data_IF_881392319462
#
_entry.id   IF_881392319462
#
_cell.length_a   1.000
_cell.length_b   1.000
_cell.length_c   1.000
_cell.angle_alpha   90.00
_cell.angle_beta   90.00
_cell.angle_gamma   90.00
#
_symmetry.space_group_name_H-M   'P 1'
#
loop_
_entity.id
_entity.type
_entity.pdbx_description
1 polymer ?
#
# COMPACT_ATOMS: atom_id res chain seq x y z
N UNK A 1 10.02 39.86 -6.28
CA UNK A 1 9.40 38.62 -5.70
C UNK A 1 9.85 37.89 -4.94
N UNK A 2 9.64 36.85 -4.02
CA UNK A 2 10.54 36.40 -3.24
C UNK A 2 10.33 35.06 -3.96
N UNK A 3 10.81 33.94 -4.78
CA UNK A 3 10.50 33.20 -5.77
C UNK A 3 10.25 32.19 -5.13
N UNK A 4 9.02 31.46 -5.65
CA UNK A 4 8.44 30.54 -4.64
C UNK A 4 9.03 29.26 -4.51
N UNK A 5 8.95 28.53 -3.91
CA UNK A 5 9.95 27.03 -3.98
C UNK A 5 9.10 26.49 -4.30
N UNK A 6 9.91 25.37 -5.38
CA UNK A 6 9.20 24.31 -5.79
C UNK A 6 8.68 23.01 -4.54
N UNK A 7 7.06 23.05 -4.66
CA UNK A 7 6.75 22.59 -3.27
C UNK A 7 6.85 20.84 -3.81
N UNK A 8 7.23 20.03 -4.23
CA UNK A 8 7.73 18.65 -4.55
C UNK A 8 6.66 18.11 -5.01
N UNK A 9 7.69 17.29 -5.97
CA UNK A 9 6.92 15.92 -6.90
C UNK A 9 5.95 15.33 -6.16
N UNK A 10 4.94 14.90 -7.05
CA UNK A 10 3.68 14.18 -6.84
C UNK A 10 3.89 12.62 -7.97
N UNK A 11 5.13 12.48 -8.36
CA UNK A 11 5.57 11.31 -8.85
C UNK A 11 6.63 10.69 -8.80
N UNK A 12 7.01 9.48 -7.85
CA UNK A 12 8.14 9.08 -7.32
C UNK A 12 8.03 7.94 -7.29
N UNK A 13 9.19 6.81 -7.77
CA UNK A 13 9.68 5.53 -7.41
C UNK A 13 10.35 5.02 -6.78
N UNK A 14 9.97 3.75 -5.96
CA UNK A 14 11.13 3.89 -5.52
C UNK A 14 11.66 2.16 -4.98
N UNK A 15 12.51 1.48 -4.16
CA UNK A 15 12.33 -0.28 -4.30
C UNK A 15 11.37 -0.96 -4.61
N UNK A 16 10.03 -0.59 -4.56
CA UNK A 16 8.82 -1.26 -4.71
C UNK A 16 8.62 -1.53 -6.09
N UNK A 17 9.12 -0.41 -6.74
CA UNK A 17 8.80 -0.28 -8.52
C UNK A 17 9.74 -1.44 -9.18
N UNK A 18 10.56 -2.03 -8.39
CA UNK A 18 11.62 -3.29 -8.93
C UNK A 18 10.61 -4.41 -8.67
N UNK A 19 9.77 -5.28 -9.71
CA UNK A 19 8.82 -6.25 -9.50
C UNK A 19 9.58 -7.46 -10.35
N UNK A 20 9.32 -7.15 -11.71
CA UNK A 20 9.73 -8.10 -13.09
C UNK A 20 11.29 -7.54 -13.32
N UNK A 21 11.12 -6.28 -13.34
CA UNK A 21 12.49 -5.38 -13.92
C UNK A 21 13.10 -4.48 -12.85
N UNK A 22 14.49 -4.10 -12.85
CA UNK A 22 15.20 -2.90 -12.54
C UNK A 22 14.20 -1.75 -12.94
N UNK A 23 14.67 -0.91 -11.73
CA UNK A 23 13.79 0.43 -12.51
C UNK A 23 14.24 1.88 -11.46
N UNK A 24 14.28 1.64 -9.88
CA UNK A 24 14.16 2.40 -8.96
C UNK A 24 15.08 1.99 -8.11
N UNK A 25 16.12 3.02 -8.10
CA UNK A 25 17.29 2.70 -6.66
C UNK A 25 17.44 3.72 -5.19
N UNK A 26 15.39 4.44 -5.50
CA UNK A 26 15.26 5.06 -4.27
C UNK A 26 14.98 4.18 -3.14
N UNK A 27 14.98 4.98 -1.67
CA UNK A 27 14.36 4.10 -0.85
C UNK A 27 13.58 4.86 -0.25
N UNK A 28 12.14 4.65 0.45
CA UNK A 28 11.15 5.40 0.55
C UNK A 28 12.34 6.63 2.01
N UNK A 29 12.66 5.70 2.60
CA UNK A 29 13.25 6.92 4.15
C UNK A 29 14.17 7.64 2.83
N UNK A 30 15.03 7.46 2.59
CA UNK A 30 16.34 8.29 1.73
C UNK A 30 15.33 9.16 0.65
N UNK A 31 14.58 9.04 -0.11
CA UNK A 31 13.58 9.84 -0.79
C UNK A 31 12.74 11.35 -0.06
N UNK A 32 12.30 10.55 1.04
CA UNK A 32 11.00 11.35 2.14
C UNK A 32 12.29 12.56 2.59
N UNK A 33 13.51 11.76 3.14
CA UNK A 33 14.35 12.43 3.60
C UNK A 33 14.76 13.75 3.48
N UNK A 34 15.36 13.70 1.77
CA UNK A 34 15.68 14.33 0.71
C UNK A 34 14.62 15.49 0.68
N UNK A 35 13.19 14.95 0.61
CA UNK A 35 12.40 15.95 0.04
C UNK A 35 12.17 16.94 1.15
N UNK A 36 11.99 16.36 2.27
CA UNK A 36 11.52 17.28 3.27
C UNK A 36 12.31 17.62 4.35
N UNK A 37 13.59 17.77 4.70
CA UNK A 37 14.64 18.14 5.10
C UNK A 37 15.68 18.79 4.78
N UNK A 38 16.29 18.41 3.53
CA UNK A 38 17.45 18.68 2.63
C UNK A 38 16.94 19.34 1.82
N UNK A 39 15.86 19.04 1.16
CA UNK A 39 15.22 20.27 -0.09
C UNK A 39 14.10 20.92 0.71
N UNK A 40 13.76 20.99 2.08
CA UNK A 40 12.65 21.84 2.38
C UNK A 40 11.26 21.77 1.87
N UNK A 41 11.03 20.92 1.13
CA UNK A 41 9.72 20.75 0.00
C UNK A 41 8.67 20.19 1.12
N UNK A 42 7.25 20.58 0.54
CA UNK A 42 5.96 20.88 1.30
C UNK A 42 5.89 19.05 0.95
N UNK A 43 5.95 18.53 0.12
CA UNK A 43 5.33 17.43 -0.32
C UNK A 43 6.42 15.98 -1.19
N UNK A 44 5.77 14.97 -1.14
CA UNK A 44 6.84 13.68 -1.50
C UNK A 44 4.98 12.86 -1.95
N UNK A 45 5.38 12.33 -3.23
CA UNK A 45 4.06 10.87 -3.42
C UNK A 45 4.69 9.51 -3.73
N UNK A 46 4.26 8.74 -3.81
CA UNK A 46 4.67 7.52 -3.55
C UNK A 46 3.68 7.05 -4.51
N UNK A 47 4.35 6.54 -5.70
CA UNK A 47 3.85 6.39 -7.48
C UNK A 47 3.85 4.54 -8.01
N UNK A 48 4.49 3.89 -6.85
CA UNK A 48 5.19 2.41 -7.87
C UNK A 48 4.34 2.23 -8.79
N UNK A 49 5.39 1.15 -9.59
CA UNK A 49 4.92 0.89 -10.35
C UNK A 49 3.36 -0.52 -10.11
N UNK A 50 2.06 -0.64 -10.52
CA UNK A 50 1.55 -1.53 -10.51
C UNK A 50 1.49 -1.91 -9.14
N UNK A 51 1.53 -1.31 -7.98
CA UNK A 51 1.55 -1.95 -6.61
C UNK A 51 1.68 -0.34 -5.48
N UNK A 52 0.80 -1.15 -4.24
CA UNK A 52 0.21 0.03 -3.43
C UNK A 52 1.01 -0.88 -2.23
N UNK A 53 1.97 -2.02 -2.06
CA UNK A 53 2.81 -3.30 -1.03
C UNK A 53 3.48 -1.76 0.17
N UNK A 54 3.58 -0.93 -0.47
CA UNK A 54 4.91 0.10 0.36
C UNK A 54 4.23 0.70 1.65
N UNK A 55 2.88 1.00 1.28
CA UNK A 55 1.80 1.43 2.35
C UNK A 55 2.25 1.84 3.81
N UNK A 56 2.28 0.44 4.35
CA UNK A 56 2.47 0.54 5.67
C UNK A 56 4.52 1.45 6.24
N UNK A 57 5.23 0.95 4.92
CA UNK A 57 6.60 1.33 5.45
C UNK A 57 6.43 2.74 5.10
N UNK A 58 5.69 3.66 4.29
CA UNK A 58 5.96 5.02 3.77
C UNK A 58 5.03 5.58 5.28
N UNK A 59 4.09 4.78 5.62
CA UNK A 59 3.40 5.68 6.90
C UNK A 59 4.03 5.24 8.13
N UNK A 60 5.21 4.08 8.53
CA UNK A 60 6.08 4.35 9.52
C UNK A 60 6.89 5.40 9.51
N UNK A 61 7.47 5.60 8.38
CA UNK A 61 8.82 6.71 7.89
C UNK A 61 8.41 8.03 7.91
N UNK A 62 6.88 8.60 7.60
CA UNK A 62 6.28 9.35 7.84
C UNK A 62 6.00 9.84 8.87
N UNK A 63 5.67 9.25 9.96
CA UNK A 63 5.74 9.06 11.73
C UNK A 63 7.10 9.91 11.75
N UNK A 64 7.83 9.55 11.60
CA UNK A 64 9.03 9.88 12.03
C UNK A 64 9.62 11.31 11.21
N UNK A 65 9.39 11.61 10.24
CA UNK A 65 9.68 12.73 9.35
C UNK A 65 8.47 13.62 9.72
N UNK A 66 7.37 13.43 10.48
CA UNK A 66 6.53 14.16 10.64
C UNK A 66 7.04 15.14 12.21
N UNK A 67 8.12 14.65 13.49
CA UNK A 67 8.43 15.02 14.07
C UNK A 67 8.58 15.98 14.05
N UNK A 68 9.83 16.21 12.67
CA UNK A 68 10.90 16.77 12.91
C UNK A 68 10.15 18.24 11.40
N UNK A 69 9.56 17.47 10.51
CA UNK A 69 8.38 19.04 9.66
C UNK A 69 7.64 18.46 9.88
N UNK A 70 6.44 19.16 10.90
CA UNK A 70 5.15 18.49 10.90
C UNK A 70 4.02 18.98 9.81
N UNK A 71 4.59 20.35 9.16
CA UNK A 71 3.69 20.52 7.81
C UNK A 71 3.92 19.51 6.35
N UNK A 72 5.07 18.50 6.30
CA UNK A 72 4.92 17.84 5.48
C UNK A 72 4.03 16.99 5.17
N UNK A 73 4.03 16.83 4.05
CA UNK A 73 3.22 15.68 3.60
C UNK A 73 3.62 14.82 2.81
N UNK A 74 2.83 13.75 2.55
CA UNK A 74 3.28 12.25 1.87
C UNK A 74 1.89 12.02 1.61
N UNK A 75 1.73 11.87 0.10
CA UNK A 75 0.61 11.24 -0.61
C UNK A 75 1.09 9.76 -1.37
N UNK A 76 0.26 9.05 -0.91
CA UNK A 76 0.11 7.43 -1.55
C UNK A 76 -0.61 7.23 -2.74
N UNK A 77 0.48 7.12 -3.60
CA UNK A 77 -0.44 6.43 -5.28
C UNK A 77 0.11 5.47 -5.26
N UNK A 78 -0.31 5.47 -7.47
CA UNK A 78 -0.16 3.66 -7.73
C UNK A 78 0.44 4.95 -9.42
N UNK A 79 1.53 4.29 -9.69
CA UNK A 79 1.85 3.95 -11.58
C UNK A 79 0.80 2.87 -12.03
N UNK A 80 -0.46 3.14 -12.43
CA UNK A 80 -0.76 1.80 -12.92
C UNK A 80 -0.70 1.32 -14.68
N UNK A 81 -0.70 0.46 -15.50
CA UNK A 81 -0.93 0.63 -16.70
C UNK A 81 -2.21 0.50 -17.51
N UNK A 82 -2.54 1.41 -17.99
CA UNK A 82 -3.76 1.92 -18.39
C UNK A 82 -4.07 1.35 -20.00
N UNK A 83 -5.06 0.10 -19.53
CA UNK A 83 -5.26 -0.31 -21.43
C UNK A 83 -6.32 -0.38 -21.45
N UNK A 84 -6.83 -0.77 -23.17
CA UNK A 84 -8.29 -0.47 -23.72
C UNK A 84 -9.11 -1.46 -23.32
N UNK A 85 -10.44 -1.47 -22.93
CA UNK A 85 -11.30 -2.78 -22.78
C UNK A 85 -11.12 -3.78 -23.24
N UNK A 86 -11.55 -5.36 -23.07
CA UNK A 86 -11.41 -6.32 -24.05
C UNK A 86 -10.23 -6.49 -24.47
N UNK A 87 -8.89 -6.11 -23.85
CA UNK A 87 -7.88 -6.91 -24.01
C UNK A 87 -7.54 -8.15 -24.30
N UNK A 88 -7.21 -8.20 -25.66
CA UNK A 88 -7.21 -10.20 -25.65
C UNK A 88 -5.35 -10.36 -25.29
N UNK A 89 -5.15 -11.51 -24.69
CA UNK A 89 -3.67 -11.50 -24.24
C UNK A 89 -3.49 -12.75 -24.88
N UNK A 90 -4.32 -13.47 -25.79
CA UNK A 90 -3.55 -14.22 -26.96
C UNK A 90 -2.48 -13.48 -28.11
N UNK A 91 -3.64 -12.65 -28.11
CA UNK A 91 -3.61 -12.01 -29.63
C UNK A 91 -2.95 -10.85 -28.98
N UNK A 92 -2.15 -9.87 -28.72
CA UNK A 92 -1.66 -9.00 -28.36
C UNK A 92 -0.98 -8.35 -29.68
N UNK A 93 -1.43 -6.52 -29.82
CA UNK A 93 -1.33 -6.29 -30.94
C UNK A 93 -0.22 -4.85 -30.60
N UNK A 94 0.03 -4.36 -31.57
CA UNK A 94 0.82 -3.10 -31.65
C UNK A 94 0.04 -1.88 -30.98
N UNK A 95 -1.08 -2.29 -31.57
CA UNK A 95 -2.71 -0.97 -30.47
C UNK A 95 -2.71 -1.53 -29.23
N UNK A 96 -2.32 -2.13 -28.74
CA UNK A 96 -2.47 -2.75 -27.26
C UNK A 96 -1.37 -2.70 -26.75
N UNK A 97 -1.45 -1.02 -26.56
CA UNK A 97 -0.57 -0.52 -25.50
C UNK A 97 -0.87 -0.04 -23.92
N UNK A 98 0.10 -0.23 -22.90
CA UNK A 98 0.05 0.04 -21.53
C UNK A 98 0.37 1.54 -21.33
N UNK A 99 -0.37 2.13 -21.20
CA UNK A 99 0.22 3.58 -20.55
C UNK A 99 -0.19 3.58 -19.51
N UNK A 100 1.19 4.65 -18.82
CA UNK A 100 1.31 5.00 -17.99
C UNK A 100 0.20 5.81 -17.28
N UNK A 101 -0.09 5.57 -16.14
CA UNK A 101 -1.20 6.77 -15.83
C UNK A 101 -1.13 6.57 -14.15
N UNK A 102 -0.92 8.36 -13.55
CA UNK A 102 -0.66 8.31 -12.20
C UNK A 102 -2.59 7.82 -11.47
N UNK A 103 -2.36 7.48 -10.41
CA UNK A 103 -3.15 7.69 -9.35
C UNK A 103 -2.92 8.02 -7.71
N UNK A 104 -3.38 9.40 -7.56
CA UNK A 104 -3.08 9.89 -5.74
C UNK A 104 -4.47 9.97 -5.42
N UNK A 105 -4.14 9.33 -3.70
CA UNK A 105 -5.58 9.14 -3.17
C UNK A 105 -5.30 10.56 -2.35
N UNK A 106 -6.41 11.05 -2.16
CA UNK A 106 -6.56 12.25 -1.59
C UNK A 106 -7.11 12.22 0.53
N UNK A 107 -7.78 10.86 0.49
CA UNK A 107 -8.34 10.57 1.46
C UNK A 107 -8.03 8.94 1.64
N UNK A 108 -8.72 7.91 2.96
CA UNK A 108 -8.75 6.99 2.98
C UNK A 108 -9.45 6.08 1.55
N UNK A 109 -10.74 6.56 1.52
CA UNK A 109 -11.35 5.99 1.06
C UNK A 109 -10.95 5.87 -0.73
N UNK A 110 -10.52 7.28 -1.24
CA UNK A 110 -9.13 7.13 -2.43
C UNK A 110 -8.20 6.03 -2.40
N UNK A 111 -7.56 5.82 -1.46
CA UNK A 111 -6.75 5.01 -1.21
C UNK A 111 -7.13 3.22 -1.19
N UNK A 112 -8.44 3.54 -0.51
CA UNK A 112 -8.92 1.88 -1.33
C UNK A 112 -9.96 1.81 -2.18
N UNK A 113 -10.03 2.73 -2.91
CA UNK A 113 -10.05 2.53 -4.54
C UNK A 113 -9.16 2.48 -4.95
N UNK A 114 -7.92 2.66 -5.21
CA UNK A 114 -6.60 2.59 -5.87
C UNK A 114 -6.35 0.82 -5.21
N UNK A 115 -6.73 0.98 -4.01
CA UNK A 115 -5.95 -0.94 -3.53
C UNK A 115 -6.83 -2.31 -4.21
N UNK A 116 -8.21 -1.39 -5.03
CA UNK A 116 -9.46 -2.48 -5.85
C UNK A 116 -8.89 -2.53 -7.03
N UNK A 117 -8.34 -1.71 -7.50
CA UNK A 117 -7.83 -1.40 -8.78
C UNK A 117 -6.80 -2.32 -9.20
N UNK A 118 -5.86 -1.54 -8.26
CA UNK A 118 -4.31 -2.78 -7.92
C UNK A 118 -4.80 -4.11 -7.99
N UNK A 119 -5.64 -4.60 -7.21
CA UNK A 119 -6.34 -6.03 -6.90
C UNK A 119 -6.72 -6.47 -8.23
N UNK A 120 -7.63 -5.65 -8.79
CA UNK A 120 -8.50 -6.37 -10.05
C UNK A 120 -6.89 -6.10 -11.36
N UNK A 121 -6.16 -5.97 -11.47
CA UNK A 121 -5.44 -6.06 -11.89
C UNK A 121 -4.09 -6.84 -11.73
N UNK A 122 -4.16 -7.42 -10.90
CA UNK A 122 -3.10 -8.75 -10.29
C UNK A 122 -3.66 -10.01 -10.57
N UNK A 123 -4.83 -9.70 -10.23
CA UNK A 123 -6.03 -11.23 -10.26
C UNK A 123 -6.09 -11.36 -11.71
N UNK A 124 -5.95 -10.47 -13.09
CA UNK A 124 -5.56 -10.73 -14.10
C UNK A 124 -4.51 -10.60 -14.58
N UNK A 125 -3.33 -10.80 -13.75
CA UNK A 125 -1.95 -10.95 -14.55
C UNK A 125 -1.46 -12.01 -15.25
N UNK A 126 -0.76 -11.77 -16.48
CA UNK A 126 -0.03 -12.90 -17.01
C UNK A 126 1.29 -12.97 -17.66
N UNK A 127 1.97 -13.41 -17.66
CA UNK A 127 3.51 -13.22 -18.19
C UNK A 127 3.70 -13.92 -19.58
N UNK A 128 3.41 -12.94 -20.87
CA UNK A 128 3.84 -13.17 -21.99
C UNK A 128 5.08 -12.93 -22.70
N UNK A 129 6.03 -13.13 -21.86
CA UNK A 129 7.46 -12.82 -21.42
C UNK A 129 8.15 -12.71 -20.59
N UNK A 130 9.37 -12.05 -20.33
CA UNK A 130 10.12 -11.84 -19.23
C UNK A 130 9.75 -10.88 -18.18
N UNK A 131 8.42 -10.22 -18.99
CA UNK A 131 7.65 -9.03 -17.82
C UNK A 131 6.04 -9.53 -17.56
N UNK A 132 5.73 -9.57 -16.33
CA UNK A 132 4.40 -9.94 -16.22
C UNK A 132 3.43 -8.51 -16.46
N UNK A 133 2.74 -8.81 -16.94
CA UNK A 133 1.31 -7.84 -17.08
C UNK A 133 0.01 -7.69 -16.31
N UNK A 134 0.07 -6.40 -16.03
CA UNK A 134 -1.08 -6.22 -14.87
C UNK A 134 -2.01 -5.32 -15.46
N UNK A 135 -2.54 -5.47 -16.11
CA UNK A 135 -3.60 -3.88 -16.51
C UNK A 135 -4.66 -3.95 -16.21
N UNK A 136 -4.91 -2.94 -15.94
CA UNK A 136 -5.60 -1.99 -15.14
C UNK A 136 -6.89 -1.19 -16.41
N UNK A 137 -8.32 -1.78 -16.61
CA UNK A 137 -8.50 -1.29 -18.04
C UNK A 137 -9.66 0.01 -17.79
N UNK A 138 -9.97 0.69 -18.60
CA UNK A 138 -10.38 1.93 -18.63
C UNK A 138 -11.63 1.80 -17.99
N UNK A 139 -12.53 0.31 -17.87
CA UNK A 139 -13.75 0.05 -17.38
C UNK A 139 -13.11 -0.05 -15.88
N UNK A 140 -12.59 -0.06 -15.07
CA UNK A 140 -12.24 -0.64 -13.87
C UNK A 140 -12.16 0.77 -13.38
N UNK A 141 -11.55 2.14 -13.83
CA UNK A 141 -11.91 3.43 -13.51
C UNK A 141 -12.92 4.10 -13.35
N UNK A 142 -13.68 3.33 -14.36
CA UNK A 142 -15.36 4.36 -14.17
C UNK A 142 -15.88 3.32 -12.97
N UNK A 143 -15.79 2.18 -13.40
CA UNK A 143 -16.19 1.34 -12.01
C UNK A 143 -16.39 1.49 -10.70
N UNK A 144 -15.36 1.89 -9.75
CA UNK A 144 -14.29 2.07 -8.81
C UNK A 144 -13.93 3.51 -8.97
N UNK A 145 -13.61 4.74 -9.56
CA UNK A 145 -13.04 5.87 -9.31
C UNK A 145 -14.53 6.42 -9.36
N UNK A 146 -14.94 6.32 -10.57
CA UNK A 146 -16.27 7.39 -11.54
C UNK A 146 -17.76 6.92 -10.79
N UNK A 147 -18.11 6.00 -10.15
CA UNK A 147 -18.39 4.95 -9.19
C UNK A 147 -19.08 5.92 -7.73
N UNK A 148 -17.51 6.69 -7.21
CA UNK A 148 -17.88 7.74 -5.96
C UNK A 148 -16.61 8.50 -6.28
N UNK A 149 -16.55 9.60 -7.00
CA UNK A 149 -15.62 10.04 -7.62
C UNK A 149 -15.27 11.60 -7.01
N UNK A 150 -14.10 12.07 -6.70
CA UNK A 150 -13.37 13.36 -5.71
C UNK A 150 -12.45 12.38 -4.68
N UNK A 151 -11.92 11.74 -4.79
CA UNK A 151 -11.52 10.64 -3.46
C UNK A 151 -10.21 10.58 -3.90
N UNK A 152 -10.19 9.95 -5.26
CA UNK A 152 -8.79 9.93 -6.32
C UNK A 152 -8.22 11.01 -6.94
N UNK A 153 -7.20 11.57 -7.29
CA UNK A 153 -6.78 12.40 -8.23
C UNK A 153 -5.70 12.00 -9.12
N UNK A 154 -6.40 11.96 -10.90
CA UNK A 154 -5.50 11.78 -11.56
C UNK A 154 -4.72 12.22 -12.46
N UNK A 155 -3.25 11.87 -12.77
CA UNK A 155 -2.43 12.56 -13.81
C UNK A 155 -2.17 11.77 -15.07
N UNK A 156 -1.52 12.50 -16.41
CA UNK A 156 -1.57 11.81 -17.18
C UNK A 156 -0.04 11.09 -17.48
N UNK A 157 0.34 11.12 -16.27
CA UNK A 157 2.25 10.84 -16.59
C UNK A 157 2.98 10.98 -17.52
N UNK A 158 4.17 10.15 -17.25
CA UNK A 158 5.40 10.58 -18.04
C UNK A 158 5.23 10.44 -19.58
N UNK A 159 6.65 10.09 -20.79
CA UNK A 159 6.08 9.80 -21.75
C UNK A 159 5.53 8.05 -22.05
N UNK A 160 5.47 7.45 -20.92
CA UNK A 160 4.62 6.58 -21.51
C UNK A 160 3.27 6.38 -21.37
N UNK A 161 3.03 7.64 -20.81
CA UNK A 161 1.33 7.79 -20.72
C UNK A 161 0.78 7.75 -22.11
N UNK A 162 -1.02 7.56 -22.15
CA UNK A 162 -1.76 8.05 -23.28
C UNK A 162 -1.46 9.08 -23.74
N UNK A 163 -1.57 10.54 -23.27
CA UNK A 163 -1.37 11.90 -23.31
C UNK A 163 -0.17 12.01 -24.18
N UNK A 164 0.87 11.62 -23.90
CA UNK A 164 2.29 11.86 -24.11
C UNK A 164 2.58 11.46 -25.81
N UNK A 165 2.15 10.00 -25.39
CA UNK A 165 2.61 9.93 -27.05
C UNK A 165 1.40 10.39 -27.92
N UNK A 166 -0.04 10.47 -27.82
CA UNK A 166 -0.63 11.48 -29.04
C UNK A 166 -0.36 12.59 -29.06
N UNK A 167 -0.02 13.47 -28.12
CA UNK A 167 1.02 14.71 -28.52
C UNK A 167 1.48 14.29 -29.23
N UNK A 168 2.71 13.58 -29.25
CA UNK A 168 3.82 13.63 -29.94
C UNK A 168 3.50 13.07 -31.58
N UNK A 169 1.93 12.48 -31.74
CA UNK A 169 1.70 11.70 -32.76
C UNK A 169 1.13 12.94 -33.56
N UNK A 170 0.39 14.04 -32.52
CA UNK A 170 -0.08 15.03 -33.09
C UNK A 170 1.47 15.59 -33.76
N UNK A 171 2.16 16.27 -32.85
CA UNK A 171 3.20 17.06 -33.99
C UNK A 171 4.03 16.31 -35.14
N UNK A 172 4.15 15.28 -35.38
CA UNK A 172 4.22 14.85 -36.10
C UNK A 172 3.47 14.54 -37.49
N UNK A 173 1.94 14.81 -37.14
CA UNK A 173 0.86 14.93 -38.49
C UNK A 173 0.82 16.92 -38.94
N UNK A 174 1.34 17.60 -37.42
CA UNK A 174 1.25 19.03 -37.81
C UNK A 174 2.43 19.27 -38.75
N UNK A 175 3.82 18.82 -38.33
CA UNK A 175 4.99 18.96 -39.00
C UNK A 175 5.09 18.56 -40.30
N UNK A 176 4.30 17.08 -40.79
CA UNK A 176 4.17 16.88 -42.09
C UNK A 176 2.94 17.35 -42.86
N UNK A 177 2.43 18.31 -41.96
CA UNK A 177 1.58 19.28 -43.48
C UNK A 177 0.33 18.56 -43.50
N UNK A 178 -0.67 17.41 -42.32
CA UNK A 178 -1.67 16.88 -42.41
C UNK A 178 -2.29 17.58 -41.56
N UNK A 179 -2.77 18.66 -41.73
CA UNK A 179 -3.84 19.73 -40.74
C UNK A 179 -4.71 18.67 -40.21
N UNK A 180 -5.42 18.56 -41.45
CA UNK A 180 -6.69 17.67 -40.67
C UNK A 180 -6.68 16.67 -39.72
N UNK A 181 -5.55 15.32 -40.09
CA UNK A 181 -5.25 14.64 -39.15
C UNK A 181 -4.68 15.07 -37.66
N UNK A 182 -3.68 16.19 -37.44
CA UNK A 182 -3.65 17.18 -36.61
C UNK A 182 -4.64 17.72 -35.84
N UNK A 183 -5.60 17.97 -36.01
CA UNK A 183 -6.62 18.56 -35.99
C UNK A 183 -7.93 17.84 -35.05
N UNK A 184 -8.21 16.69 -35.89
CA UNK A 184 -8.58 15.43 -35.49
C UNK A 184 -7.99 14.77 -34.18
N UNK A 185 -6.61 14.20 -34.34
CA UNK A 185 -6.29 13.74 -32.79
C UNK A 185 -6.18 14.89 -32.38
N UNK A 186 -5.93 16.02 -32.11
CA UNK A 186 -6.03 17.22 -30.73
C UNK A 186 -7.61 17.08 -30.13
N UNK A 187 -8.59 16.95 -31.08
CA UNK A 187 -10.26 17.34 -30.57
C UNK A 187 -10.22 15.40 -29.75
N UNK A 188 -9.84 14.62 -30.33
CA UNK A 188 -9.62 13.23 -29.51
C UNK A 188 -8.72 13.04 -28.38
N UNK A 189 -7.60 13.79 -28.23
CA UNK A 189 -7.16 14.28 -27.18
C UNK A 189 -8.28 15.04 -26.02
N UNK A 190 -8.64 15.93 -26.29
CA UNK A 190 -9.21 16.81 -25.40
C UNK A 190 -10.60 16.17 -24.82
N UNK A 191 -11.09 15.32 -26.06
CA UNK A 191 -12.24 14.50 -25.27
C UNK A 191 -12.09 13.79 -24.41
N UNK A 192 -10.70 12.58 -24.76
CA UNK A 192 -10.32 12.00 -23.51
C UNK A 192 -9.97 12.13 -22.34
N UNK A 193 -9.51 13.82 -22.10
CA UNK A 193 -8.75 14.56 -20.54
C UNK A 193 -10.67 14.75 -20.79
N UNK A 194 -11.28 15.15 -21.19
CA UNK A 194 -13.04 15.55 -20.35
C UNK A 194 -13.52 14.26 -19.89
N UNK A 195 -13.30 13.28 -20.63
CA UNK A 195 -14.18 12.14 -20.20
C UNK A 195 -13.18 11.76 -18.10
N UNK A 196 -11.39 11.96 -18.23
CA UNK A 196 -11.04 11.24 -16.95
C UNK A 196 -11.68 12.50 -16.25
N UNK A 197 -11.44 13.89 -16.84
CA UNK A 197 -12.33 14.82 -15.68
C UNK A 197 -13.86 14.72 -15.26
N UNK A 198 -14.58 14.10 -15.85
CA UNK A 198 -15.83 13.44 -15.71
C UNK A 198 -15.68 11.82 -14.80
N UNK A 199 -14.86 10.98 -14.78
CA UNK A 199 -14.32 10.07 -13.60
C UNK A 199 -13.81 10.39 -12.78
N UNK A 200 -13.00 11.25 -12.28
CA UNK A 200 -11.81 11.55 -11.39
C UNK A 200 -13.04 12.70 -10.70
N UNK A 201 -14.00 13.50 -11.14
CA UNK A 201 -14.68 14.74 -10.49
C UNK A 201 -13.64 15.85 -11.33
N UNK A 202 -14.53 17.33 -11.20
CA UNK A 202 -13.67 18.58 -11.41
C UNK A 202 -13.00 18.76 -10.58
N UNK A 203 -11.88 19.07 -10.53
CA UNK A 203 -10.60 19.69 -10.36
C UNK A 203 -9.71 18.41 -9.31
N UNK A 204 -9.65 17.14 -10.08
CA UNK A 204 -9.19 16.03 -9.80
C UNK A 204 -8.31 15.61 -10.68
N UNK A 205 -8.25 15.94 -11.85
CA UNK A 205 -7.44 15.63 -13.19
C UNK A 205 -6.29 16.47 -13.73
N UNK A 206 -5.06 16.19 -13.43
CA UNK A 206 -4.17 16.90 -14.00
C UNK A 206 -3.13 16.50 -15.48
N UNK A 207 -2.79 17.43 -16.53
CA UNK A 207 -2.10 17.37 -16.83
C UNK A 207 -0.45 17.45 -16.48
N UNK A 208 0.01 16.25 -16.73
CA UNK A 208 1.72 16.10 -16.17
C UNK A 208 2.62 16.78 -16.89
N UNK A 209 3.41 17.67 -16.72
CA UNK A 209 5.07 18.05 -17.01
C UNK A 209 5.93 17.56 -16.37
N UNK A 210 6.87 17.37 -17.27
CA UNK A 210 8.32 16.63 -16.26
C UNK A 210 9.80 17.83 -16.92
N UNK A 211 10.76 17.81 -16.14
CA UNK A 211 11.90 18.52 -16.67
C UNK A 211 12.94 17.98 -17.40
N UNK A 212 13.11 18.19 -18.56
CA UNK A 212 13.61 16.94 -19.16
C UNK A 212 14.90 18.10 -20.69
N UNK A 213 15.67 17.01 -20.38
CA UNK A 213 16.84 17.66 -22.15
C UNK A 213 15.89 17.30 -23.10
N UNK A 214 15.57 16.19 -23.43
CA UNK A 214 14.89 15.49 -24.47
C UNK A 214 13.97 16.39 -25.59
N UNK A 215 14.10 16.66 -26.69
CA UNK A 215 13.03 17.00 -27.61
C UNK A 215 12.01 16.66 -27.58
N UNK A 216 11.53 15.44 -26.88
CA UNK A 216 10.03 14.99 -26.95
C UNK A 216 9.43 15.00 -25.76
N UNK A 217 9.82 15.12 -24.68
CA UNK A 217 9.37 15.83 -23.47
C UNK A 217 8.88 17.17 -23.47
N UNK A 218 10.22 18.30 -24.23
CA UNK A 218 9.67 19.72 -24.07
C UNK A 218 8.81 19.53 -25.19
N UNK A 219 8.53 18.97 -26.43
CA UNK A 219 7.02 19.14 -27.14
C UNK A 219 5.93 18.82 -26.84
N UNK A 220 6.14 17.52 -25.03
CA UNK A 220 4.73 17.07 -24.39
C UNK A 220 4.28 18.32 -23.75
N UNK A 221 5.42 19.09 -22.63
CA UNK A 221 5.17 20.39 -22.07
C UNK A 221 4.41 21.13 -22.77
N UNK A 222 4.67 21.65 -24.32
CA UNK A 222 4.57 22.64 -24.72
C UNK A 222 2.88 22.47 -25.28
N UNK A 223 3.02 21.29 -25.72
CA UNK A 223 1.59 20.57 -26.08
C UNK A 223 0.37 21.23 -24.92
N UNK A 224 1.03 20.95 -23.69
CA UNK A 224 -0.05 20.75 -22.59
C UNK A 224 -0.21 22.36 -22.52
N UNK A 225 0.85 22.87 -22.36
CA UNK A 225 0.85 24.91 -22.37
C UNK A 225 0.04 24.97 -23.06
N UNK A 226 0.04 24.33 -24.39
CA UNK A 226 -1.58 24.82 -25.25
C UNK A 226 -2.79 24.41 -25.36
N UNK A 227 -2.92 23.11 -24.80
CA UNK A 227 -4.13 23.05 -24.22
C UNK A 227 -4.73 23.46 -23.20
N UNK A 228 -3.52 24.04 -22.32
CA UNK A 228 -4.19 24.71 -20.90
C UNK A 228 -4.64 26.23 -21.29
N UNK A 229 -4.21 26.92 -22.39
CA UNK A 229 -4.13 28.48 -23.10
C UNK A 229 -5.85 27.81 -24.15
N UNK A 230 -5.82 26.80 -24.87
CA UNK A 230 -7.04 27.04 -25.28
C UNK A 230 -8.55 25.89 -24.66
N UNK A 231 -8.05 25.28 -23.81
CA UNK A 231 -9.28 24.85 -22.87
C UNK A 231 -8.97 24.93 -21.44
N UNK A 232 -8.01 25.36 -20.74
CA UNK A 232 -8.08 25.48 -19.23
C UNK A 232 -7.91 24.67 -18.72
N UNK A 233 -7.29 23.33 -19.14
CA UNK A 233 -6.97 22.42 -18.61
C UNK A 233 -6.04 22.20 -17.04
N UNK A 234 -6.06 21.90 -16.30
CA UNK A 234 -4.83 22.18 -15.16
C UNK A 234 -3.95 21.29 -15.60
N UNK A 235 -2.33 22.02 -14.74
CA UNK A 235 -1.33 21.17 -14.82
C UNK A 235 -0.49 21.31 -13.67
N UNK A 236 0.60 20.61 -13.65
CA UNK A 236 1.84 20.29 -12.49
C UNK A 236 2.67 19.91 -13.21
N UNK A 237 3.57 20.02 -11.99
CA UNK A 237 5.40 19.74 -12.37
C UNK A 237 5.85 18.42 -12.01
N UNK A 238 6.11 17.23 -12.40
CA UNK A 238 7.00 15.70 -11.08
C UNK A 238 8.29 15.90 -11.87
N UNK A 239 9.10 15.20 -11.42
CA UNK A 239 10.03 14.70 -11.44
C UNK A 239 10.49 13.34 -11.65
N UNK A 240 9.51 11.92 -11.90
CA UNK A 240 9.25 11.10 -11.83
C UNK A 240 10.20 10.12 -10.89
N UNK A 241 10.92 10.23 -10.10
CA UNK A 241 12.21 10.12 -9.39
C UNK A 241 12.34 8.52 -9.38
N UNK A 242 13.34 8.33 -10.23
CA UNK A 242 13.78 7.18 -10.21
C UNK A 242 15.35 6.49 -9.23
N UNK A 243 16.02 7.72 -9.15
CA UNK A 243 17.47 7.59 -8.20
C UNK A 243 17.43 9.29 -7.47
N UNK A 244 18.18 9.16 -6.55
CA UNK A 244 18.01 10.27 -5.57
C UNK A 244 18.18 11.54 -5.84
N UNK A 245 19.49 11.57 -6.35
CA UNK A 245 20.44 12.83 -6.63
C UNK A 245 21.21 12.90 -8.45
N UNK A 246 21.33 13.98 -8.87
CA UNK A 246 21.89 13.47 -10.13
C UNK A 246 23.51 13.03 -9.99
N UNK A 247 23.83 12.62 -9.14
CA UNK A 247 25.24 12.41 -8.64
C UNK A 247 25.12 10.56 -8.51
N UNK A 248 23.99 10.20 -8.83
CA UNK A 248 23.23 8.85 -8.36
C UNK A 248 23.35 8.19 -9.66
N UNK A 249 23.19 8.87 -11.16
CA UNK A 249 22.72 8.33 -12.43
C UNK A 249 23.44 7.13 -12.74
N UNK A 250 24.69 7.71 -12.67
CA UNK A 250 25.74 6.15 -12.71
C UNK A 250 25.21 5.01 -12.12
N UNK A 251 25.14 4.92 -10.98
CA UNK A 251 24.67 3.83 -9.81
C UNK A 251 23.19 3.41 -10.49
N UNK A 252 22.34 4.25 -10.51
CA UNK A 252 21.20 3.38 -11.73
C UNK A 252 21.12 3.23 -12.65
N UNK A 253 22.49 3.63 -13.77
CA UNK A 253 22.36 3.08 -15.22
C UNK A 253 23.24 1.37 -14.81
N UNK A 254 24.00 1.33 -14.01
CA UNK A 254 24.51 0.77 -13.61
C UNK A 254 23.22 -0.93 -13.14
N UNK A 255 22.58 -0.34 -12.19
CA UNK A 255 21.19 -1.30 -11.68
C UNK A 255 20.84 -1.61 -13.07
N UNK A 256 20.08 -0.73 -13.70
CA UNK A 256 19.12 -0.81 -14.45
C UNK A 256 19.91 -2.45 -15.35
N UNK A 257 21.07 -2.07 -16.04
CA UNK A 257 21.77 -3.05 -16.75
C UNK A 257 22.16 -3.79 -15.94
N UNK A 258 21.86 -4.58 -14.44
CA UNK A 258 22.65 -5.38 -13.84
C UNK A 258 21.46 -6.92 -14.27
N UNK A 259 20.60 -7.10 -15.07
CA UNK A 259 19.88 -8.05 -15.67
C UNK A 259 20.84 -8.31 -17.09
N UNK A 260 20.68 -9.53 -17.57
CA UNK A 260 21.17 -10.14 -18.70
C UNK A 260 20.78 -9.29 -20.21
N UNK A 261 20.65 -8.11 -19.92
CA UNK A 261 20.09 -7.34 -21.13
C UNK A 261 20.22 -5.72 -21.47
N UNK A 262 21.11 -5.53 -21.98
CA UNK A 262 21.77 -3.68 -22.03
C UNK A 262 20.23 -3.48 -22.51
N UNK A 263 19.84 -2.64 -21.50
CA UNK A 263 18.57 -1.45 -21.48
C UNK A 263 18.90 -0.27 -21.81
N UNK A 264 18.87 0.22 -23.38
CA UNK A 264 19.02 1.95 -23.57
C UNK A 264 18.37 2.58 -22.68
N UNK A 265 18.53 3.02 -21.98
CA UNK A 265 18.79 4.21 -20.89
C UNK A 265 19.25 5.54 -21.19
N UNK A 266 19.45 5.72 -21.74
CA UNK A 266 19.88 6.99 -21.90
C UNK A 266 18.51 8.88 -21.88
N UNK A 267 18.52 9.10 -22.54
CA UNK A 267 17.74 10.16 -22.36
C UNK A 267 16.63 10.86 -21.43
N UNK A 268 16.01 9.31 -21.13
CA UNK A 268 14.57 9.48 -20.43
C UNK A 268 14.90 9.74 -18.92
N UNK A 269 16.11 8.86 -18.60
CA UNK A 269 16.52 9.13 -16.83
C UNK A 269 17.52 9.77 -16.80
N UNK A 270 17.67 11.11 -17.37
CA UNK A 270 18.70 11.80 -17.08
C UNK A 270 17.92 12.59 -16.17
N UNK A 271 16.76 12.98 -16.73
CA UNK A 271 16.16 14.04 -15.17
C UNK A 271 15.29 13.54 -14.22
N UNK A 272 15.59 12.16 -14.39
CA UNK A 272 14.01 11.09 -13.29
C UNK A 272 14.79 11.33 -11.68
N UNK A 273 15.09 12.79 -11.31
CA UNK A 273 15.72 12.90 -9.86
C UNK A 273 14.84 13.92 -9.34
N UNK A 274 15.68 13.54 -7.67
CA UNK A 274 14.81 14.96 -7.00
C UNK A 274 15.30 15.92 -6.97
N UNK A 275 15.02 17.03 -7.54
CA UNK A 275 15.70 17.97 -7.92
C UNK A 275 15.55 19.39 -6.94
N UNK A 276 16.59 20.07 -6.52
CA UNK A 276 16.78 21.67 -6.43
C UNK A 276 15.31 22.22 -7.10
N UNK A 277 14.78 23.70 -6.75
CA UNK A 277 14.08 24.03 -7.18
C UNK A 277 14.82 25.24 -8.70
N UNK A 278 16.22 25.70 -8.59
CA UNK A 278 16.66 26.44 -9.65
C UNK A 278 17.15 25.10 -11.06
N UNK A 279 17.32 24.46 -10.38
CA UNK A 279 17.87 23.19 -11.11
C UNK A 279 16.55 22.40 -12.40
N UNK A 280 15.06 22.77 -11.35
CA UNK A 280 14.23 22.12 -11.89
C UNK A 280 14.18 23.08 -13.05
N UNK A 281 13.72 24.31 -12.93
CA UNK A 281 13.31 25.66 -13.59
C UNK A 281 14.23 25.85 -14.68
N UNK A 282 15.28 25.31 -14.45
CA UNK A 282 16.42 25.55 -15.76
C UNK A 282 16.12 24.70 -16.79
N UNK A 283 15.45 23.45 -16.85
CA UNK A 283 14.76 22.74 -17.73
C UNK A 283 14.09 23.26 -18.16
N UNK A 284 13.12 24.72 -17.84
CA UNK A 284 11.74 24.86 -18.35
C UNK A 284 11.49 26.27 -18.77
N UNK A 285 12.31 26.48 -18.08
CA UNK A 285 12.33 28.45 -18.62
C UNK A 285 13.09 29.18 -20.23
N UNK A 286 13.02 28.13 -21.15
CA UNK A 286 13.14 27.77 -22.82
C UNK A 286 12.41 28.10 -23.15
N UNK A 287 10.81 27.61 -22.61
CA UNK A 287 9.20 27.72 -23.26
C UNK A 287 8.10 28.22 -22.07
N UNK A 288 9.01 27.92 -21.40
CA UNK A 288 7.48 28.56 -19.98
C UNK A 288 8.27 29.94 -19.26
N UNK A 289 7.30 30.77 -19.34
CA UNK A 289 7.32 31.87 -18.26
C UNK A 289 7.10 31.75 -17.01
N UNK A 290 7.71 32.48 -16.32
CA UNK A 290 7.67 32.44 -14.31
C UNK A 290 6.31 32.09 -14.35
N UNK A 291 5.23 33.03 -14.69
CA UNK A 291 3.20 32.93 -14.57
C UNK A 291 3.33 31.47 -14.77
N UNK A 292 3.65 31.02 -15.64
CA UNK A 292 3.42 29.53 -16.10
C UNK A 292 3.76 27.93 -15.29
N UNK A 293 5.29 28.58 -14.32
CA UNK A 293 5.55 27.57 -13.23
C UNK A 293 4.97 27.99 -11.94
N UNK A 294 4.81 29.54 -11.87
CA UNK A 294 4.01 29.22 -10.36
C UNK A 294 2.66 29.12 -10.52
N UNK A 295 1.75 28.81 -11.43
CA UNK A 295 0.69 28.22 -11.97
C UNK A 295 0.93 26.63 -11.53
N UNK A 296 1.64 25.35 -12.07
CA UNK A 296 2.04 24.83 -11.69
C UNK A 296 2.37 24.21 -10.30
N UNK A 297 2.98 25.16 -9.28
CA UNK A 297 3.39 25.30 -8.61
C UNK A 297 1.71 25.43 -7.08
N UNK A 298 1.36 26.47 -7.75
CA UNK A 298 0.00 26.26 -7.07
C UNK A 298 -0.75 25.72 -7.04
N UNK A 299 -1.17 25.00 -8.18
CA UNK A 299 -1.52 23.50 -8.21
C UNK A 299 -0.90 22.05 -7.65
N UNK A 300 0.32 22.36 -7.56
CA UNK A 300 0.61 21.03 -6.75
C UNK A 300 0.15 21.50 -5.41
N UNK A 301 0.42 22.72 -4.64
CA UNK A 301 -0.45 22.88 -3.54
C UNK A 301 -1.84 23.12 -3.27
N UNK A 302 -2.54 23.07 -4.49
CA UNK A 302 -3.93 22.94 -4.10
C UNK A 302 -3.93 21.48 -4.06
N UNK A 303 -3.56 20.78 -4.68
CA UNK A 303 -3.25 19.57 -4.34
C UNK A 303 -2.87 18.75 -3.04
N UNK A 304 -1.93 19.71 -2.53
CA UNK A 304 -1.50 19.41 -1.08
C UNK A 304 -2.87 19.42 0.03
N UNK A 305 -3.63 20.44 -0.44
CA UNK A 305 -4.54 21.29 0.73
C UNK A 305 -5.56 20.02 0.63
N UNK A 306 -5.79 19.36 -0.83
CA UNK A 306 -7.02 18.52 -0.94
C UNK A 306 -6.63 16.98 -0.42
N UNK A 307 -5.25 16.92 -0.04
CA UNK A 307 -5.36 15.50 0.50
C UNK A 307 -5.18 15.83 2.48
N UNK A 308 -5.96 14.45 2.91
CA UNK A 308 -5.98 14.12 3.87
C UNK A 308 -4.90 13.48 4.82
N UNK A 309 -4.41 13.34 5.72
CA UNK A 309 -3.75 12.89 6.34
C UNK A 309 -4.65 11.57 7.37
N UNK A 310 -4.64 9.98 6.24
CA UNK A 310 -4.92 8.91 7.21
C UNK A 310 -4.25 7.61 7.48
N UNK A 311 -4.71 7.17 8.39
CA UNK A 311 -3.68 6.15 9.19
C UNK A 311 -4.36 4.58 8.57
N UNK A 312 -3.15 4.01 7.60
CA UNK A 312 -3.82 2.01 7.61
C UNK A 312 -3.62 1.51 8.60
N UNK A 313 -2.64 1.49 9.20
CA UNK A 313 -2.58 1.10 10.92
C UNK A 313 -3.65 0.90 11.74
N UNK A 314 -4.29 -0.26 12.17
CA UNK A 314 -5.59 -0.26 12.34
C UNK A 314 -5.07 -0.75 13.94
N UNK A 315 -5.56 -0.83 15.32
CA UNK A 315 -5.49 -1.72 16.38
C UNK A 315 -5.67 -2.85 15.92
N UNK A 316 -5.47 -3.45 17.16
CA UNK A 316 -5.60 -5.11 16.65
C UNK A 316 -7.03 -5.48 17.30
N UNK A 317 -7.22 -6.12 15.99
CA UNK A 317 -8.24 -7.26 16.24
C UNK A 317 -8.70 -8.72 15.99
N UNK A 318 -9.34 -9.06 17.64
CA UNK A 318 -9.70 -9.86 17.16
C UNK A 318 -10.92 -10.81 16.73
N UNK A 319 -11.22 -11.22 15.59
CA UNK A 319 -13.06 -11.36 15.67
C UNK A 319 -13.44 -12.18 17.35
N UNK A 320 -15.02 -11.62 17.01
CA UNK A 320 -15.45 -12.61 18.20
C UNK A 320 -16.52 -13.32 17.14
N UNK A 321 -16.39 -14.87 17.48
CA UNK A 321 -17.43 -15.72 17.20
C UNK A 321 -18.58 -16.21 17.81
N UNK A 322 -19.60 -16.94 17.57
CA UNK A 322 -19.92 -17.30 18.58
C UNK A 322 -19.59 -18.99 18.79
N UNK A 323 -19.28 -19.53 20.07
CA UNK A 323 -18.59 -20.52 20.26
C UNK A 323 -19.45 -21.13 20.89
N UNK A 324 -19.43 -22.72 20.78
CA UNK A 324 -20.36 -23.69 21.39
C UNK A 324 -20.34 -23.33 23.26
N UNK A 325 -21.38 -23.33 23.47
CA UNK A 325 -21.22 -23.65 25.08
C UNK A 325 -20.51 -24.68 25.41
N UNK A 326 -19.40 -25.05 26.28
CA UNK A 326 -19.40 -26.16 26.98
C UNK A 326 -20.43 -26.94 27.96
N UNK A 327 -20.18 -28.00 28.63
CA UNK A 327 -21.05 -28.60 29.50
C UNK A 327 -20.91 -28.03 30.89
N UNK A 328 -22.13 -27.05 31.39
CA UNK A 328 -21.73 -26.28 32.74
C UNK A 328 -20.80 -27.31 33.88
N UNK A 329 -20.46 -26.53 34.26
CA UNK A 329 -19.31 -27.00 35.67
C UNK A 329 -20.25 -26.93 36.86
N UNK A 330 -20.30 -28.18 37.31
CA UNK A 330 -20.89 -27.52 39.18
C UNK A 330 -20.90 -26.67 39.84
N UNK A 331 -21.08 -26.14 40.43
CA UNK A 331 -20.70 -24.80 41.42
C UNK A 331 -19.77 -25.15 42.42
N UNK A 332 -20.28 -26.31 42.96
CA UNK A 332 -18.86 -26.93 43.96
C UNK A 332 -17.12 -27.28 43.35
N UNK A 333 -17.21 -27.73 42.04
CA UNK A 333 -16.23 -27.97 41.39
C UNK A 333 -15.78 -26.89 40.25
N UNK A 334 -16.28 -25.55 40.26
CA UNK A 334 -15.52 -24.38 39.92
C UNK A 334 -15.10 -24.00 41.36
N UNK A 335 -16.01 -23.85 41.86
CA UNK A 335 -14.96 -23.37 43.26
C UNK A 335 -13.48 -24.27 44.00
N UNK A 336 -13.83 -25.36 43.85
CA UNK A 336 -12.30 -26.33 43.84
C UNK A 336 -11.05 -25.58 43.23
N UNK A 337 -11.34 -25.29 42.22
CA UNK A 337 -10.55 -24.84 41.02
C UNK A 337 -10.00 -23.55 41.01
N UNK A 338 -11.00 -22.82 41.41
CA UNK A 338 -10.60 -20.70 42.05
C UNK A 338 -10.21 -20.98 42.95
N UNK A 339 -10.01 -21.72 44.03
CA UNK A 339 -9.22 -21.61 45.36
C UNK A 339 -7.96 -21.73 44.64
N UNK A 340 -7.58 -23.30 43.44
CA UNK A 340 -6.38 -22.99 43.00
C UNK A 340 -5.41 -22.79 42.45
N UNK A 341 -6.33 -22.06 41.40
CA UNK A 341 -6.05 -21.03 40.25
C UNK A 341 -6.36 -19.76 40.89
N UNK A 342 -5.87 -18.86 41.29
CA UNK A 342 -6.65 -17.51 41.26
C UNK A 342 -7.06 -16.69 39.92
N UNK A 343 -6.14 -16.79 38.91
CA UNK A 343 -6.76 -15.86 37.62
C UNK A 343 -8.08 -16.75 37.21
N UNK A 344 -8.48 -17.66 37.13
CA UNK A 344 -10.29 -18.27 37.46
C UNK A 344 -11.10 -17.13 37.72
N UNK A 345 -10.89 -16.39 38.63
CA UNK A 345 -12.24 -15.27 39.38
C UNK A 345 -11.78 -14.61 38.18
N UNK A 346 -10.63 -13.93 37.87
CA UNK A 346 -10.23 -12.58 36.69
C UNK A 346 -10.57 -12.69 35.61
N UNK A 347 -11.02 -13.86 35.07
CA UNK A 347 -11.56 -14.91 33.41
C UNK A 347 -13.35 -14.16 33.97
N UNK A 348 -13.71 -15.07 35.01
CA UNK A 348 -15.38 -15.06 35.09
C UNK A 348 -15.58 -14.39 35.62
N UNK A 349 -15.30 -13.41 35.84
CA UNK A 349 -16.13 -11.92 36.21
C UNK A 349 -15.89 -11.00 35.33
N UNK A 350 -14.67 -11.00 34.03
CA UNK A 350 -14.79 -10.34 32.88
C UNK A 350 -16.46 -10.47 31.95
N UNK A 351 -16.52 -9.13 31.55
CA UNK A 351 -18.02 -9.06 30.55
C UNK A 351 -17.42 -9.73 29.75
N UNK A 352 -16.81 -10.49 28.90
CA UNK A 352 -16.51 -10.90 27.90
C UNK A 352 -16.85 -11.98 28.19
N UNK A 353 -18.04 -12.85 27.34
CA UNK A 353 -18.23 -14.50 27.52
C UNK A 353 -17.20 -15.28 27.19
N UNK A 354 -16.19 -14.70 25.59
CA UNK A 354 -15.13 -15.85 25.52
C UNK A 354 -14.12 -16.39 26.85
N UNK A 355 -14.02 -15.01 27.65
CA UNK A 355 -13.06 -15.47 28.73
C UNK A 355 -13.75 -16.51 29.79
N UNK A 356 -15.37 -16.32 30.12
CA UNK A 356 -15.58 -17.43 31.10
C UNK A 356 -15.89 -18.73 29.62
N UNK A 357 -15.92 -18.51 28.92
CA UNK A 357 -16.09 -20.16 27.97
C UNK A 357 -14.83 -20.66 27.79
N UNK A 358 -13.58 -20.20 27.68
CA UNK A 358 -12.50 -20.83 28.00
C UNK A 358 -12.14 -21.22 29.55
N UNK A 359 -12.44 -20.62 30.17
CA UNK A 359 -12.18 -21.42 31.80
C UNK A 359 -12.93 -22.38 31.76
N UNK A 360 -14.15 -22.55 31.30
CA UNK A 360 -15.08 -23.96 31.31
C UNK A 360 -14.51 -24.92 30.46
N UNK A 361 -14.32 -24.41 29.34
CA UNK A 361 -13.46 -26.05 28.75
C UNK A 361 -11.68 -26.26 28.91
N UNK A 362 -11.28 -25.25 30.06
CA UNK A 362 -10.15 -25.52 30.91
C UNK A 362 -10.83 -27.10 31.89
N UNK A 363 -11.65 -26.24 32.84
CA UNK A 363 -12.11 -27.48 33.67
C UNK A 363 -13.12 -28.32 33.16
N UNK A 364 -13.61 -28.41 31.84
CA UNK A 364 -14.54 -29.72 31.36
C UNK A 364 -12.76 -30.19 31.05
N UNK A 365 -11.22 -30.48 30.58
CA UNK A 365 -10.44 -30.77 30.37
C UNK A 365 -9.94 -31.59 31.33
N UNK A 366 -10.04 -31.01 32.20
CA UNK A 366 -9.31 -30.94 33.94
C UNK A 366 -10.02 -32.53 34.90
N UNK A 367 -11.42 -32.26 34.11
CA UNK A 367 -12.50 -33.30 34.58
C UNK A 367 -12.56 -34.64 34.06
N UNK A 368 -11.75 -34.24 32.78
CA UNK A 368 -12.55 -35.06 31.81
C UNK A 368 -10.62 -36.84 31.86
N UNK A 369 -9.72 -35.79 32.58
CA UNK A 369 -8.51 -36.91 33.06
C UNK A 369 -7.73 -36.49 34.03
N UNK A 370 -8.09 -36.92 35.18
CA UNK A 370 -7.49 -36.85 36.49
C UNK A 370 -5.81 -36.96 36.94
N UNK A 371 -5.37 -37.14 35.80
CA UNK A 371 -3.70 -37.45 35.55
C UNK A 371 -3.50 -35.76 35.66
N UNK A 372 -4.51 -34.85 34.87
CA UNK A 372 -4.06 -33.32 34.83
C UNK A 372 -4.47 -32.55 35.99
N UNK A 373 -5.02 -32.91 36.77
CA UNK A 373 -5.48 -32.25 38.20
C UNK A 373 -3.94 -32.58 39.12
N UNK A 374 -3.31 -31.89 38.98
CA UNK A 374 -2.15 -31.77 39.90
C UNK A 374 -1.69 -30.54 40.16
N UNK A 375 -0.94 -30.07 41.76
CA UNK A 375 -0.62 -28.94 41.79
C UNK A 375 0.44 -27.90 40.89
N UNK A 376 1.48 -28.79 40.12
CA UNK A 376 1.91 -27.91 38.89
C UNK A 376 1.08 -27.60 37.84
N UNK A 377 0.18 -28.47 37.73
CA UNK A 377 -1.00 -28.13 36.37
C UNK A 377 -1.28 -26.73 36.87
N UNK A 378 -1.77 -26.94 37.42
CA UNK A 378 -2.49 -25.90 38.69
C UNK A 378 -2.28 -24.48 38.75
N UNK A 379 -0.97 -24.44 38.67
CA UNK A 379 0.71 -23.59 39.22
C UNK A 379 0.47 -22.87 37.69
N UNK A 380 0.93 -23.72 36.60
CA UNK A 380 0.82 -23.29 35.32
C UNK A 380 0.00 -23.07 34.55
N UNK A 381 -1.48 -23.56 34.64
CA UNK A 381 -2.37 -23.00 34.42
C UNK A 381 -2.84 -21.18 34.87
N UNK A 382 -2.39 -21.12 35.92
CA UNK A 382 -2.49 -19.53 36.72
C UNK A 382 -1.55 -18.79 35.69
N UNK A 383 -0.13 -19.07 35.39
CA UNK A 383 1.11 -18.42 35.05
C UNK A 383 0.35 -18.79 33.23
N UNK A 384 -0.43 -19.26 33.12
CA UNK A 384 -0.47 -18.68 31.41
C UNK A 384 -1.92 -18.37 31.39
N UNK A 385 -2.77 -17.95 32.44
CA UNK A 385 -3.83 -16.94 32.52
C UNK A 385 -3.27 -15.58 32.94
N UNK A 386 -2.62 -15.31 33.54
CA UNK A 386 -1.45 -14.20 34.00
C UNK A 386 -1.50 -13.47 32.46
N UNK A 387 -0.17 -14.18 31.85
CA UNK A 387 0.19 -13.96 31.07
C UNK A 387 -1.00 -13.42 30.02
N UNK A 388 -1.74 -14.01 29.63
CA UNK A 388 -2.97 -13.74 28.35
C UNK A 388 -3.80 -12.69 28.84
N UNK A 389 -3.96 -12.26 30.16
CA UNK A 389 -4.43 -11.64 30.85
C UNK A 389 -3.77 -10.18 30.86
N UNK A 390 -2.49 -9.98 30.75
CA UNK A 390 -1.71 -8.60 30.90
C UNK A 390 -1.81 -8.97 29.20
N UNK A 391 -1.37 -9.68 28.70
CA UNK A 391 -1.66 -9.02 26.65
C UNK A 391 -2.70 -8.85 26.49
N UNK A 392 -4.08 -9.27 26.57
CA UNK A 392 -5.54 -8.80 26.62
C UNK A 392 -5.82 -7.06 27.40
N UNK A 393 -5.18 -7.23 28.37
CA UNK A 393 -4.88 -4.90 29.08
C UNK A 393 -4.06 -4.35 28.01
N UNK A 394 -2.65 -4.52 28.01
CA UNK A 394 -1.78 -4.15 26.79
C UNK A 394 -2.75 -3.79 25.28
N UNK A 395 -2.82 -4.90 24.84
CA UNK A 395 -3.35 -4.81 23.25
C UNK A 395 -4.50 -4.58 23.25
N UNK A 396 -5.51 -4.18 24.45
CA UNK A 396 -6.59 -3.64 24.36
C UNK A 396 -7.85 -4.79 23.48
N UNK A 397 -7.46 -5.76 23.87
CA UNK A 397 -8.25 -7.31 23.31
C UNK A 397 -8.27 -8.44 24.36
N UNK A 398 -9.42 -9.05 23.51
CA UNK A 398 -9.51 -9.91 24.81
C UNK A 398 -8.76 -11.81 23.81
N UNK A 399 -7.52 -11.75 24.36
CA UNK A 399 -6.41 -13.27 23.84
C UNK A 399 -7.66 -14.68 24.03
N UNK A 400 -8.25 -14.38 24.90
CA UNK A 400 -9.18 -16.01 24.69
C UNK A 400 -10.22 -16.08 23.47
N UNK A 401 -10.35 -14.77 22.85
CA UNK A 401 -11.30 -14.72 21.43
C UNK A 401 -10.13 -15.08 20.83
N UNK A 402 -8.77 -15.29 20.59
CA UNK A 402 -7.57 -15.61 19.85
C UNK A 402 -7.71 -17.01 19.40
N UNK A 403 -7.93 -17.37 21.09
CA UNK A 403 -7.49 -19.16 21.56
C UNK A 403 -9.07 -19.64 20.67
N UNK A 404 -9.68 -19.50 21.16
CA UNK A 404 -11.16 -20.20 20.99
C UNK A 404 -11.60 -20.13 19.01
N UNK A 405 -10.88 -19.33 18.84
CA UNK A 405 -10.86 -18.92 17.43
C UNK A 405 -10.11 -20.18 16.69
N UNK A 406 -8.85 -20.29 17.38
CA UNK A 406 -8.09 -21.27 17.07
C UNK A 406 -8.36 -22.43 16.88
N UNK A 407 -9.08 -23.02 18.19
CA UNK A 407 -9.62 -23.81 18.63
C UNK A 407 -10.99 -24.19 17.42
N UNK A 408 -11.51 -23.33 17.62
CA UNK A 408 -12.80 -23.81 16.84
C UNK A 408 -12.24 -24.53 15.08
N UNK A 409 -11.02 -23.57 14.88
CA UNK A 409 -10.89 -23.96 13.43
C UNK A 409 -9.98 -25.14 13.11
N UNK A 410 -9.44 -26.23 14.28
CA UNK A 410 -8.99 -27.45 14.43
C UNK A 410 -9.93 -27.86 14.62
N UNK A 411 -10.79 -27.99 15.34
CA UNK A 411 -12.12 -28.89 15.54
C UNK A 411 -12.86 -28.69 14.09
N UNK A 412 -13.48 -27.84 13.33
CA UNK A 412 -13.44 -27.90 11.77
C UNK A 412 -13.14 -28.61 11.03
N UNK A 413 -11.61 -28.84 11.30
CA UNK A 413 -10.52 -29.30 10.19
C UNK A 413 -10.74 -31.44 10.49
N UNK A 414 -10.65 -31.39 12.26
CA UNK A 414 -11.17 -32.63 12.57
C UNK A 414 -12.23 -33.19 12.10
N UNK A 415 -13.53 -31.93 12.01
CA UNK A 415 -14.85 -32.79 11.39
C UNK A 415 -14.86 -32.91 9.96
N UNK A 416 -13.79 -32.02 9.26
CA UNK A 416 -13.82 -32.34 7.71
C UNK A 416 -12.64 -33.60 7.37
N UNK A 417 -12.19 -34.57 8.37
CA UNK A 417 -11.48 -35.63 8.44
C UNK A 417 -9.88 -35.06 8.11
N UNK A 418 -9.63 -33.65 8.46
CA UNK A 418 -8.42 -33.96 7.72
C UNK A 418 -7.01 -33.88 8.89
N UNK A 419 -6.07 -34.35 8.92
CA UNK A 419 -4.87 -34.55 9.58
C UNK A 419 -4.42 -32.92 10.03
N UNK A 420 -4.68 -32.81 11.65
CA UNK A 420 -3.86 -31.75 12.27
C UNK A 420 -2.61 -32.08 12.94
N UNK A 421 -1.60 -31.47 12.35
CA UNK A 421 -0.58 -32.01 13.12
C UNK A 421 -0.48 -31.05 15.17
N UNK A 422 0.96 -31.96 15.37
CA UNK A 422 0.60 -31.96 16.86
C UNK A 422 0.70 -30.68 17.63
N UNK A 423 1.14 -29.77 16.72
CA UNK A 423 1.53 -28.24 17.02
C UNK A 423 3.03 -27.97 16.37
N UNK A 424 2.40 -26.70 16.17
CA UNK A 424 4.48 -26.19 15.53
C UNK A 424 4.26 -24.44 16.87
N UNK A 425 5.56 -23.85 16.43
CA UNK A 425 6.11 -22.86 16.95
C UNK A 425 5.96 -22.46 18.89
N UNK A 426 6.50 -21.44 18.87
CA UNK A 426 6.53 -21.32 20.63
C UNK A 426 5.28 -21.24 21.11
N UNK A 427 4.13 -21.08 20.28
CA UNK A 427 2.42 -21.29 21.09
C UNK A 427 2.51 -23.35 21.81
N UNK A 428 3.04 -24.43 21.18
CA UNK A 428 3.43 -25.94 21.81
C UNK A 428 3.64 -25.52 23.15
N UNK A 429 4.49 -24.46 23.87
CA UNK A 429 4.44 -24.22 25.30
C UNK A 429 4.06 -23.96 26.15
N UNK A 430 2.80 -23.82 25.64
CA UNK A 430 1.94 -22.92 26.45
C UNK A 430 0.64 -23.88 26.76
N UNK A 431 0.61 -24.48 28.23
CA UNK A 431 -0.17 -25.12 28.56
C UNK A 431 -1.64 -25.48 28.35
N UNK A 432 -2.26 -24.13 28.45
CA UNK A 432 -4.27 -23.79 28.11
C UNK A 432 -4.16 -24.46 26.67
N UNK A 433 -2.77 -24.14 25.55
CA UNK A 433 -3.19 -24.48 24.10
C UNK A 433 -3.97 -26.17 24.16
N UNK A 434 -3.29 -27.02 25.18
CA UNK A 434 -2.81 -28.48 25.11
C UNK A 434 -4.41 -28.76 25.76
N UNK A 435 -5.17 -27.72 26.94
CA UNK A 435 -6.40 -27.92 27.55
C UNK A 435 -7.12 -27.81 26.63
N UNK A 436 -7.37 -26.81 25.49
CA UNK A 436 -8.28 -26.48 24.91
C UNK A 436 -8.24 -27.62 23.54
N UNK A 437 -7.37 -28.48 23.55
CA UNK A 437 -7.36 -29.50 22.14
C UNK A 437 -6.17 -28.70 20.92
N UNK A 438 -5.89 -27.55 21.35
CA UNK A 438 -5.40 -26.54 20.20
C UNK A 438 -4.12 -27.59 19.87
N UNK A 439 -3.35 -27.92 20.46
CA UNK A 439 -2.30 -28.71 20.58
C UNK A 439 -2.36 -30.59 21.01
N UNK A 440 -0.98 -31.07 19.98
CA UNK A 440 -1.57 -32.66 20.78
C UNK A 440 -0.89 -32.79 21.90
N UNK A 441 0.75 -32.70 22.09
CA UNK A 441 1.83 -32.85 23.14
C UNK A 441 1.39 -32.20 24.67
N UNK A 442 1.34 -32.55 25.63
CA UNK A 442 1.45 -31.52 26.71
C UNK A 442 2.73 -31.38 26.81
N UNK A 443 2.64 -30.13 27.36
CA UNK A 443 4.07 -29.12 27.65
C UNK A 443 4.43 -29.60 28.82
N UNK A 444 3.61 -30.17 29.56
CA UNK A 444 4.46 -30.60 31.19
C UNK A 444 4.85 -32.00 31.33
N UNK A 445 5.03 -32.94 30.31
CA UNK A 445 5.07 -34.02 30.54
C UNK A 445 6.90 -34.04 30.38
N UNK A 446 7.60 -34.16 31.36
CA UNK A 446 9.35 -34.53 31.14
C UNK A 446 9.79 -34.69 30.02
N UNK A 447 9.30 -35.89 28.90
CA UNK A 447 9.88 -35.86 27.71
C UNK A 447 9.52 -34.65 27.03
N UNK A 448 8.51 -33.92 26.64
CA UNK A 448 8.22 -32.98 25.96
C UNK A 448 7.78 -31.80 26.37
N UNK A 449 8.78 -31.35 27.31
CA UNK A 449 9.10 -29.96 28.41
C UNK A 449 9.21 -28.88 27.66
N UNK A 450 8.55 -28.02 27.18
CA UNK A 450 8.97 -26.66 26.46
C UNK A 450 8.63 -25.50 27.24
N UNK A 451 9.72 -24.69 26.56
CA UNK A 451 9.74 -22.89 27.69
C UNK A 451 8.90 -21.99 26.36
N UNK A 452 7.89 -21.69 27.56
CA UNK A 452 7.08 -20.54 26.79
C UNK A 452 7.22 -18.95 26.60
N UNK A 453 8.86 -18.70 26.88
CA UNK A 453 9.28 -17.43 27.36
C UNK A 453 9.09 -16.43 26.60
N UNK A 454 8.78 -16.79 24.80
CA UNK A 454 8.53 -15.84 24.11
C UNK A 454 7.40 -15.47 23.70
N UNK A 455 6.07 -15.82 24.71
CA UNK A 455 4.63 -15.40 24.90
C UNK A 455 4.64 -14.55 25.69
N UNK A 456 5.43 -14.68 26.80
CA UNK A 456 5.54 -13.84 28.17
C UNK A 456 6.44 -12.42 27.48
N UNK A 457 7.28 -12.60 26.90
CA UNK A 457 8.34 -11.30 26.61
C UNK A 457 7.41 -10.15 25.20
N UNK A 458 6.10 -10.49 25.18
CA UNK A 458 5.66 -9.75 23.54
C UNK A 458 4.69 -8.33 24.31
N UNK A 459 5.00 -8.52 25.72
CA UNK A 459 4.16 -7.26 26.74
C UNK A 459 4.22 -6.15 26.98
#
# INVERSE_FOLDING_TARGET
MIRTQYPGSLHGHTEYSNLDIRDSTNRIEDLMTRAAIELGQEVIAFTEHETVCNAIKIEKVYKKIKEKKPDFKVIRGNEIYLVRNGLNKDNITADDSFYHFILLAKDAIGHQQIRELSTRAWARSWRPGKITRRPTYYQDLIDIIGANPGHVIGSTACLGGFFAKKSLEWWNWKNSGAEGYAIQLKNNIIGWVNRMIEVFGEGNFYLEMQPASSDDQKKVNQFILKLHNECGFPYIITCDEHYLTKNDRSVHKAFLNSQDAEREVDEFYETTYLMETEELESYLTDYMSEEDIEEAYSNIRKIINMCEDYSLIRPLKIPSLQWKKPTPIPTERMEFYRNRIPYFNTFLNSDFDGDKVMIELIVNKLESDPRLQTEDSYKEINNNLEATWISSEVNKTHWSAYFLNLQRNIEVCWEAGTLVGPGRGSGVGFYILYLLDIIQINPMWETTKTFQWRLTLRV
#
